data_IF_520080122822
#
_entry.id   IF_520080122822
#
_cell.length_a   1.000
_cell.length_b   1.000
_cell.length_c   1.000
_cell.angle_alpha   90.00
_cell.angle_beta   90.00
_cell.angle_gamma   90.00
#
_symmetry.space_group_name_H-M   'P 1'
#
loop_
_entity.id
_entity.type
_entity.pdbx_description
1 polymer ?
#
# COMPACT_ATOMS: atom_id res chain seq x y z
N UNK A 1 20.58 0.84 -4.47
CA UNK A 1 20.24 2.43 -4.70
C UNK A 1 19.49 3.15 -3.46
N UNK A 2 20.14 4.20 -3.24
CA UNK A 2 19.58 5.18 -1.99
C UNK A 2 19.40 6.56 -2.93
N UNK A 3 17.76 7.13 -2.08
CA UNK A 3 18.07 8.67 -2.70
C UNK A 3 17.50 9.59 -1.57
N UNK A 4 17.97 10.21 -1.00
CA UNK A 4 17.46 11.63 0.30
C UNK A 4 16.58 12.32 -0.02
N UNK A 5 16.31 12.49 -1.62
CA UNK A 5 15.10 13.48 -1.98
C UNK A 5 13.99 13.08 -2.02
N UNK A 6 14.30 11.33 -2.33
CA UNK A 6 12.56 10.80 -2.52
C UNK A 6 12.76 9.98 -1.49
N UNK A 7 13.64 9.80 -0.46
CA UNK A 7 13.51 9.04 0.82
C UNK A 7 13.56 7.16 -0.25
N UNK A 8 13.57 6.92 -1.59
CA UNK A 8 13.43 5.98 -2.17
C UNK A 8 14.69 5.31 -1.39
N UNK A 9 14.70 3.63 -1.01
CA UNK A 9 15.58 2.82 -0.80
C UNK A 9 15.13 1.70 -1.67
N UNK A 10 16.33 1.06 -2.49
CA UNK A 10 16.22 -0.15 -2.64
C UNK A 10 17.69 -1.12 -3.31
N UNK A 11 17.65 -2.80 -3.20
CA UNK A 11 18.59 -3.01 -3.77
C UNK A 11 18.36 -4.01 -4.62
N UNK A 12 19.26 -4.10 -5.68
CA UNK A 12 19.67 -5.55 -6.75
C UNK A 12 20.19 -6.54 -5.93
N UNK A 13 19.86 -8.56 -5.96
CA UNK A 13 20.17 -9.15 -5.36
C UNK A 13 20.59 -9.99 -6.96
N UNK A 14 21.43 -10.91 -6.85
CA UNK A 14 21.43 -12.36 -7.70
C UNK A 14 21.01 -13.45 -6.83
N UNK A 15 20.53 -14.47 -7.28
CA UNK A 15 20.44 -16.06 -6.64
C UNK A 15 21.47 -16.90 -7.21
N UNK A 16 22.69 -16.78 -6.44
CA UNK A 16 23.51 -17.15 -7.06
C UNK A 16 23.60 -19.20 -7.61
N UNK A 17 22.42 -19.66 -7.41
CA UNK A 17 21.99 -21.11 -7.40
C UNK A 17 21.46 -21.30 -9.11
N UNK A 18 20.23 -19.90 -9.07
CA UNK A 18 19.35 -19.97 -10.33
C UNK A 18 19.86 -18.80 -10.98
N UNK A 19 20.48 -18.10 -11.09
CA UNK A 19 20.97 -16.71 -11.74
C UNK A 19 19.77 -15.43 -11.36
N UNK A 20 19.01 -16.06 -10.95
CA UNK A 20 17.47 -15.09 -10.79
C UNK A 20 18.13 -13.89 -10.29
N UNK A 21 17.71 -12.87 -10.87
CA UNK A 21 17.84 -11.21 -10.53
C UNK A 21 16.47 -10.71 -9.68
N UNK A 22 16.87 -10.21 -8.43
CA UNK A 22 15.63 -9.87 -7.71
C UNK A 22 15.94 -8.23 -7.46
N UNK A 23 15.03 -7.74 -7.97
CA UNK A 23 14.57 -5.91 -7.18
C UNK A 23 14.02 -5.88 -6.22
N UNK A 24 14.63 -5.59 -4.96
CA UNK A 24 13.74 -5.04 -3.49
C UNK A 24 13.61 -4.04 -3.72
N UNK A 25 12.80 -3.34 -3.07
CA UNK A 25 12.00 -2.06 -2.56
C UNK A 25 11.87 -2.10 -1.69
N UNK A 26 12.42 -1.34 -0.89
CA UNK A 26 12.22 -1.23 0.71
C UNK A 26 10.78 -0.14 1.01
N UNK A 27 9.96 -0.40 2.05
CA UNK A 27 8.91 0.41 2.28
C UNK A 27 9.62 1.37 3.33
N UNK A 28 8.42 2.38 3.52
CA UNK A 28 8.83 3.22 4.85
C UNK A 28 8.64 3.08 6.23
N UNK A 29 9.65 2.97 6.97
CA UNK A 29 9.11 2.66 8.57
C UNK A 29 8.03 3.54 9.21
N UNK A 30 7.84 4.86 8.87
CA UNK A 30 7.03 5.97 9.19
C UNK A 30 5.37 5.53 8.48
N UNK A 31 5.15 4.38 8.10
CA UNK A 31 4.25 3.95 8.10
C UNK A 31 3.53 3.44 8.84
N UNK A 32 3.76 2.80 10.05
CA UNK A 32 3.07 2.26 11.12
C UNK A 32 2.80 3.85 12.05
N UNK A 33 3.69 4.93 11.91
CA UNK A 33 3.11 6.38 12.91
C UNK A 33 2.57 6.81 11.96
N UNK A 34 2.34 6.84 10.83
CA UNK A 34 1.11 7.51 10.06
C UNK A 34 -0.56 6.78 10.61
N UNK A 35 -1.07 7.28 10.85
CA UNK A 35 -2.53 7.17 10.85
C UNK A 35 -3.03 7.81 9.26
N UNK A 36 -3.05 7.29 8.58
CA UNK A 36 -2.32 7.50 7.45
C UNK A 36 -3.33 8.12 6.24
N UNK A 37 -2.79 9.30 6.27
CA UNK A 37 -3.28 10.08 5.03
C UNK A 37 -3.12 9.13 3.80
N UNK A 38 -3.52 8.60 2.94
CA UNK A 38 -3.76 7.86 1.94
C UNK A 38 -3.30 8.99 1.12
N UNK A 39 -3.26 9.94 0.61
CA UNK A 39 -2.47 10.74 -0.09
C UNK A 39 -1.25 10.52 0.00
N UNK A 40 -0.45 11.19 0.94
CA UNK A 40 0.59 11.09 1.90
C UNK A 40 1.38 9.53 0.97
N UNK A 41 0.83 8.60 1.57
CA UNK A 41 1.25 7.25 0.63
C UNK A 41 1.28 7.08 -0.98
N UNK A 42 0.16 7.62 -1.22
CA UNK A 42 0.20 7.98 -2.56
C UNK A 42 1.21 8.91 -3.36
N UNK A 43 1.52 10.20 -2.59
CA UNK A 43 2.56 10.99 -3.34
C UNK A 43 4.02 10.48 -3.38
N UNK A 44 3.82 9.55 -1.82
CA UNK A 44 5.23 9.32 -1.82
C UNK A 44 5.97 7.55 -2.94
N UNK A 45 4.46 6.71 -3.04
CA UNK A 45 4.72 6.04 -3.97
C UNK A 45 5.16 6.77 -5.56
N UNK A 46 4.29 7.98 -5.74
CA UNK A 46 4.32 9.12 -7.18
C UNK A 46 6.13 8.99 -7.00
N UNK A 47 6.60 9.65 -6.17
CA UNK A 47 8.01 10.31 -6.34
C UNK A 47 9.21 9.42 -6.27
N UNK A 48 8.73 8.32 -5.71
CA UNK A 48 9.75 7.12 -5.80
C UNK A 48 9.24 6.01 -6.50
N UNK A 49 8.06 6.61 -7.25
CA UNK A 49 8.25 4.91 -8.36
C UNK A 49 9.42 5.12 -9.69
N UNK A 50 9.80 6.59 -9.81
CA UNK A 50 11.13 6.46 -11.00
C UNK A 50 11.77 6.38 -10.55
N UNK A 51 13.00 6.55 -9.59
CA UNK A 51 14.06 5.68 -8.86
C UNK A 51 13.87 4.32 -8.58
N UNK A 52 12.97 3.60 -8.38
CA UNK A 52 11.94 2.42 -8.65
C UNK A 52 12.38 1.83 -9.97
N UNK A 53 11.88 2.81 -10.92
CA UNK A 53 12.39 2.33 -12.36
C UNK A 53 13.41 2.53 -12.54
N UNK A 54 14.32 3.49 -12.09
CA UNK A 54 15.93 3.23 -12.39
C UNK A 54 16.62 2.19 -12.01
N UNK A 55 16.16 1.69 -10.70
CA UNK A 55 16.89 0.24 -10.25
C UNK A 55 16.88 -0.66 -11.22
N UNK A 56 15.13 -1.14 -11.46
CA UNK A 56 14.64 -1.92 -12.04
C UNK A 56 15.65 -2.08 -13.99
N UNK A 57 15.86 -0.91 -14.30
CA UNK A 57 16.89 -0.73 -15.39
C UNK A 57 18.07 -1.40 -15.04
N UNK A 58 18.68 -0.81 -13.61
CA UNK A 58 19.75 -1.59 -13.66
C UNK A 58 20.00 -2.82 -13.80
N UNK A 59 18.55 -3.61 -13.10
CA UNK A 59 18.99 -4.77 -13.22
C UNK A 59 18.93 -5.65 -14.29
N UNK A 60 17.91 -4.64 -15.74
CA UNK A 60 17.60 -5.28 -16.39
C UNK A 60 19.15 -5.05 -17.53
N UNK A 61 20.34 -4.48 -17.24
CA UNK A 61 21.66 -4.39 -17.99
C UNK A 61 22.70 -5.21 -17.13
N UNK A 62 22.47 -5.40 -16.32
CA UNK A 62 22.66 -6.74 -15.34
C UNK A 62 22.58 -7.92 -16.26
N UNK A 63 21.12 -8.29 -16.33
CA UNK A 63 20.63 -9.36 -16.86
C UNK A 63 21.08 -9.67 -18.37
N UNK A 64 21.03 -8.22 -19.05
CA UNK A 64 21.56 -8.69 -20.56
C UNK A 64 23.27 -9.05 -20.75
N UNK A 65 23.91 -7.95 -19.87
CA UNK A 65 25.21 -8.69 -19.69
C UNK A 65 25.86 -9.87 -19.54
N UNK A 66 25.42 -10.27 -18.42
CA UNK A 66 25.22 -12.10 -18.27
C UNK A 66 25.26 -12.71 -18.78
N UNK A 67 24.00 -12.67 -20.03
CA UNK A 67 23.51 -13.07 -21.44
C UNK A 67 24.51 -13.04 -22.24
N UNK A 68 25.27 -11.67 -22.43
CA UNK A 68 26.30 -11.62 -23.45
C UNK A 68 27.60 -12.19 -23.17
N UNK A 69 27.58 -12.29 -21.52
CA UNK A 69 29.11 -13.01 -21.38
C UNK A 69 28.90 -14.97 -20.81
N UNK A 70 27.49 -15.59 -20.83
CA UNK A 70 27.46 -16.48 -21.03
C UNK A 70 26.38 -16.85 -22.02
N UNK A 71 26.86 -16.97 -23.46
CA UNK A 71 25.83 -17.78 -24.25
C UNK A 71 25.41 -18.37 -24.19
N UNK A 72 25.55 -19.45 -23.54
CA UNK A 72 25.30 -20.84 -23.48
C UNK A 72 24.01 -20.88 -22.21
N UNK A 73 23.47 -19.84 -21.66
CA UNK A 73 22.78 -19.64 -20.40
C UNK A 73 21.82 -18.94 -20.81
N UNK A 74 20.71 -19.37 -20.06
CA UNK A 74 19.15 -18.22 -20.36
C UNK A 74 19.52 -16.90 -19.73
N UNK A 75 19.26 -15.88 -20.34
CA UNK A 75 18.63 -14.34 -19.59
C UNK A 75 18.00 -14.79 -18.40
N UNK A 76 19.14 -14.05 -17.40
CA UNK A 76 18.63 -14.25 -16.10
C UNK A 76 16.61 -13.71 -15.65
N UNK A 77 16.03 -14.29 -15.11
CA UNK A 77 14.84 -13.96 -15.01
C UNK A 77 15.11 -12.67 -14.00
N UNK A 78 14.20 -11.82 -14.29
CA UNK A 78 13.64 -10.48 -13.14
C UNK A 78 12.71 -10.79 -12.31
N UNK A 79 12.94 -10.47 -10.57
CA UNK A 79 11.54 -10.57 -9.98
C UNK A 79 11.27 -9.59 -8.93
N UNK A 80 10.69 -8.89 -8.95
CA UNK A 80 10.44 -7.09 -8.10
C UNK A 80 9.78 -8.18 -7.09
N UNK A 81 10.69 -7.69 -5.86
CA UNK A 81 10.10 -7.55 -3.85
C UNK A 81 9.47 -6.51 -3.57
N UNK A 82 8.76 -6.38 -2.57
CA UNK A 82 8.47 -6.04 -1.22
C UNK A 82 7.68 -5.61 -0.21
N UNK A 83 7.76 -5.03 0.29
CA UNK A 83 6.63 -4.76 1.60
C UNK A 83 5.57 -3.43 1.58
N UNK A 84 4.85 -3.45 1.80
CA UNK A 84 4.53 -2.29 2.59
C UNK A 84 4.30 -1.50 1.16
N UNK A 85 4.57 -0.07 1.69
CA UNK A 85 5.15 0.84 0.36
C UNK A 85 6.10 0.28 -0.46
N UNK A 86 6.77 -0.48 -0.73
CA UNK A 86 8.04 -1.10 -1.27
C UNK A 86 7.25 -2.01 -2.14
N UNK A 87 6.24 -3.00 -1.80
CA UNK A 87 5.40 -3.80 -2.07
C UNK A 87 4.38 -2.80 -3.10
N UNK A 88 4.10 -1.76 -2.93
CA UNK A 88 3.39 -1.27 -3.73
C UNK A 88 4.09 -0.93 -5.23
N UNK A 89 5.97 -0.32 -4.84
CA UNK A 89 6.77 -0.41 -6.16
C UNK A 89 6.75 -1.40 -6.58
N UNK A 90 7.20 -2.28 -5.96
CA UNK A 90 7.23 -3.80 -6.56
C UNK A 90 5.78 -4.15 -7.95
N UNK A 91 4.99 -3.74 -7.54
CA UNK A 91 3.37 -4.04 -8.20
C UNK A 91 3.82 -3.18 -9.48
N UNK A 92 3.99 -1.69 -9.56
CA UNK A 92 4.34 -0.57 -10.77
C UNK A 92 5.31 -1.41 -11.48
N UNK A 93 6.54 -1.40 -11.25
CA UNK A 93 7.76 -1.57 -11.83
C UNK A 93 7.38 -3.46 -12.65
N UNK A 94 6.65 -4.51 -12.31
CA UNK A 94 5.86 -5.58 -12.24
C UNK A 94 5.38 -5.19 -13.65
N UNK A 95 4.25 -4.34 -13.38
CA UNK A 95 3.17 -4.02 -14.12
C UNK A 95 4.26 -3.07 -15.51
N UNK A 96 4.87 -2.06 -15.41
CA UNK A 96 5.63 -1.31 -16.12
C UNK A 96 6.74 -2.42 -17.09
N UNK A 97 7.61 -2.89 -16.45
CA UNK A 97 8.68 -3.80 -16.67
C UNK A 97 7.79 -4.92 -17.29
N UNK A 98 6.82 -5.97 -17.35
CA UNK A 98 6.56 -6.71 -17.42
C UNK A 98 6.80 -8.32 -16.59
N UNK A 99 7.66 -7.78 -15.53
CA UNK A 99 8.02 -8.88 -14.52
C UNK A 99 7.17 -9.27 -13.88
N UNK A 100 7.53 -10.57 -13.28
CA UNK A 100 7.16 -11.18 -11.98
C UNK A 100 7.06 -10.32 -11.10
N UNK A 101 6.59 -10.49 -9.84
CA UNK A 101 6.73 -10.02 -8.54
C UNK A 101 6.31 -10.68 -7.66
N UNK A 102 6.77 -10.71 -6.10
CA UNK A 102 6.14 -11.08 -4.71
C UNK A 102 6.42 -10.26 -4.02
N UNK A 103 5.03 -10.17 -3.24
CA UNK A 103 5.03 -8.43 -2.09
C UNK A 103 4.60 -9.22 -1.25
N UNK A 104 4.66 -8.71 0.55
CA UNK A 104 4.39 -9.25 1.79
C UNK A 104 3.38 -7.69 2.01
N UNK A 105 2.60 -7.47 2.48
CA UNK A 105 1.72 -7.07 3.00
C UNK A 105 1.21 -5.50 2.54
N UNK A 106 1.62 -5.67 1.38
CA UNK A 106 2.01 -4.10 -0.04
C UNK A 106 0.65 -3.62 0.08
N UNK A 107 1.05 -1.87 0.27
CA UNK A 107 0.15 -1.06 -0.29
C UNK A 107 -0.52 -1.89 -1.12
N UNK A 108 -1.81 -1.84 -2.04
CA UNK A 108 -2.00 -2.35 -3.30
C UNK A 108 -2.26 -1.00 -4.07
N UNK A 109 -1.48 -1.19 -5.78
CA UNK A 109 -0.79 -0.35 -6.25
C UNK A 109 -2.37 -0.03 -7.25
N UNK A 110 -2.98 -1.17 -7.71
CA UNK A 110 -3.93 -0.40 -8.51
C UNK A 110 -5.12 0.43 -8.37
N UNK A 111 -4.93 1.39 -6.92
CA UNK A 111 -5.57 2.87 -7.03
C UNK A 111 -4.84 3.84 -7.83
N UNK A 112 -3.61 3.50 -8.27
CA UNK A 112 -2.95 4.70 -8.78
C UNK A 112 -3.60 4.40 -10.08
N UNK A 113 -2.93 5.90 -10.68
CA UNK A 113 -3.03 5.98 -12.20
C UNK A 113 -2.60 4.76 -13.01
N UNK A 114 -3.35 4.26 -14.25
CA UNK A 114 -2.64 3.48 -15.31
C UNK A 114 -2.08 2.21 -14.73
N UNK A 115 -2.21 1.91 -13.32
CA UNK A 115 -2.35 0.18 -12.94
C UNK A 115 -3.78 -0.56 -13.13
N UNK A 116 -3.75 -1.63 -13.35
CA UNK A 116 -5.18 -2.14 -13.31
C UNK A 116 -5.29 -3.44 -12.29
N UNK A 117 -5.92 -3.41 -11.80
CA UNK A 117 -6.66 -4.55 -11.08
C UNK A 117 -6.47 -5.60 -11.28
N UNK A 118 -5.84 -6.84 -10.86
CA UNK A 118 -5.76 -7.72 -10.58
C UNK A 118 -4.62 -8.67 -11.66
N UNK A 119 -5.11 -9.59 -12.23
CA UNK A 119 -3.80 -10.32 -13.08
C UNK A 119 -3.14 -11.38 -12.28
N UNK A 120 -2.09 -11.95 -12.92
CA UNK A 120 -1.39 -12.99 -12.39
C UNK A 120 -0.16 -13.02 -12.31
N UNK A 121 0.89 -12.25 -13.07
CA UNK A 121 2.28 -11.63 -12.84
C UNK A 121 2.62 -11.46 -11.19
N UNK A 122 2.31 -10.44 -10.26
CA UNK A 122 2.08 -10.67 -9.16
C UNK A 122 1.46 -11.43 -8.03
N UNK A 123 2.47 -11.76 -6.91
CA UNK A 123 1.28 -12.61 -6.08
C UNK A 123 2.17 -11.74 -4.90
N UNK A 124 0.70 -11.72 -4.14
CA UNK A 124 0.54 -10.09 -3.00
C UNK A 124 0.36 -11.30 -1.77
N UNK A 125 1.34 -11.36 -0.69
CA UNK A 125 1.22 -12.13 0.15
C UNK A 125 0.48 -11.15 1.31
N UNK A 126 -0.80 -11.19 1.97
CA UNK A 126 -1.02 -10.85 2.68
C UNK A 126 -2.04 -11.24 3.82
N UNK A 127 -2.08 -10.52 5.45
CA UNK A 127 -2.30 -11.01 6.62
C UNK A 127 -3.57 -10.74 6.28
N UNK A 128 -4.62 -11.78 7.54
CA UNK A 128 -6.32 -11.45 7.35
C UNK A 128 -6.33 -10.35 7.73
N UNK A 129 -5.27 -9.44 8.97
CA UNK A 129 -6.16 -8.09 9.53
C UNK A 129 -5.27 -7.37 9.23
N UNK A 130 -4.31 -7.11 8.08
CA UNK A 130 -3.05 -6.22 7.85
C UNK A 130 -4.35 -4.93 7.03
N UNK A 131 -4.26 -3.44 7.91
CA UNK A 131 -5.14 -2.96 7.17
C UNK A 131 -4.08 -2.46 6.14
N UNK A 132 -2.79 -2.04 5.87
CA UNK A 132 -2.48 -1.73 4.63
C UNK A 132 -2.78 -2.00 3.44
N UNK A 133 -2.23 -3.56 3.79
CA UNK A 133 -2.92 -4.56 2.61
C UNK A 133 -4.38 -4.60 2.25
N UNK A 134 -5.40 -4.10 2.85
CA UNK A 134 -6.48 -4.03 2.79
C UNK A 134 -7.32 -2.58 2.29
N UNK A 135 -5.93 -1.39 2.31
CA UNK A 135 -6.75 -0.40 2.27
C UNK A 135 -6.64 -0.16 0.61
N UNK A 136 -6.38 -0.56 -0.45
CA UNK A 136 -6.56 -0.55 -1.90
C UNK A 136 -6.30 -1.61 -2.72
N UNK A 137 -6.99 -1.87 -3.66
CA UNK A 137 -6.75 -2.89 -4.66
C UNK A 137 -5.62 -3.25 -5.28
N UNK A 138 -5.16 -4.43 -5.59
CA UNK A 138 -3.76 -4.59 -5.44
C UNK A 138 -3.88 -4.94 -7.70
N UNK A 139 -2.38 -5.24 -8.22
CA UNK A 139 -1.70 -5.91 -8.65
C UNK A 139 -1.35 -7.14 -9.07
N UNK A 140 -1.80 -8.34 -9.56
CA UNK A 140 -2.01 -9.46 -9.45
C UNK A 140 -2.62 -9.94 -8.57
N UNK A 141 -2.35 -11.22 -8.13
CA UNK A 141 -3.26 -12.43 -7.05
C UNK A 141 -3.11 -11.84 -5.91
N UNK A 142 -3.94 -11.70 -5.22
CA UNK A 142 -3.72 -11.97 -3.66
C UNK A 142 -4.27 -12.71 -2.72
N UNK A 143 -3.14 -13.30 -2.17
CA UNK A 143 -3.01 -14.59 -1.46
C UNK A 143 -3.36 -13.94 0.21
N UNK A 144 -4.34 -14.57 1.03
CA UNK A 144 -4.86 -13.75 2.27
C UNK A 144 -3.94 -14.47 3.31
N UNK A 145 -3.59 -14.94 4.08
CA UNK A 145 -3.03 -15.71 5.02
C UNK A 145 -3.02 -15.38 6.70
N UNK A 146 -3.94 -15.70 7.42
CA UNK A 146 -4.59 -15.91 8.64
C UNK A 146 -3.89 -16.92 10.17
N UNK A 147 -3.79 -16.09 11.38
CA UNK A 147 -3.70 -16.98 12.29
C UNK A 147 -4.75 -17.08 13.10
N UNK A 148 -4.94 -17.59 14.08
CA UNK A 148 -5.73 -17.25 14.99
C UNK A 148 -5.98 -16.69 15.59
N UNK A 149 -5.15 -15.95 15.97
CA UNK A 149 -4.74 -14.69 16.72
C UNK A 149 -5.88 -13.71 16.02
N UNK A 150 -5.80 -13.22 14.73
CA UNK A 150 -6.05 -12.34 14.47
C UNK A 150 -7.73 -12.44 13.96
N UNK A 151 -8.08 -14.00 13.70
CA UNK A 151 -9.18 -14.28 13.43
C UNK A 151 -10.32 -14.04 15.00
N UNK A 152 -10.14 -14.25 16.19
CA UNK A 152 -10.19 -14.03 17.26
C UNK A 152 -10.68 -12.74 17.76
N UNK A 153 -9.28 -11.74 17.59
CA UNK A 153 -9.47 -10.02 17.14
C UNK A 153 -10.89 -9.60 16.15
N UNK A 154 -10.45 -10.15 14.90
CA UNK A 154 -11.33 -9.65 14.00
C UNK A 154 -13.03 -10.07 14.53
N UNK A 155 -13.37 -11.32 15.14
CA UNK A 155 -14.40 -11.91 15.90
C UNK A 155 -14.30 -10.90 17.21
N UNK A 156 -14.01 -10.45 17.46
CA UNK A 156 -14.25 -9.54 19.30
C UNK A 156 -14.63 -8.15 18.48
N UNK A 157 -13.99 -7.45 17.21
CA UNK A 157 -14.31 -6.29 17.07
C UNK A 157 -15.35 -6.51 16.18
N UNK A 158 -16.33 -7.54 16.01
CA UNK A 158 -18.06 -7.60 15.52
C UNK A 158 -18.09 -8.07 13.93
N UNK A 159 -17.00 -8.40 13.74
CA UNK A 159 -16.86 -9.26 12.17
C UNK A 159 -17.18 -10.86 12.14
N UNK A 160 -18.06 -10.99 13.29
CA UNK A 160 -18.50 -12.21 13.43
C UNK A 160 -20.12 -12.79 12.73
N UNK A 161 -20.64 -12.25 12.11
CA UNK A 161 -22.13 -12.43 11.29
C UNK A 161 -23.38 -11.85 12.05
N UNK A 162 -22.96 -11.63 13.86
CA UNK A 162 -23.85 -11.20 14.82
C UNK A 162 -24.67 -10.01 14.34
N UNK A 163 -25.92 -9.84 13.81
CA UNK A 163 -26.75 -8.76 13.80
C UNK A 163 -26.96 -8.15 14.40
N UNK A 164 -26.38 -8.26 16.11
CA UNK A 164 -27.15 -7.62 17.44
C UNK A 164 -25.92 -7.02 17.63
N UNK A 165 -24.49 -6.72 17.00
CA UNK A 165 -23.39 -6.07 17.51
C UNK A 165 -23.35 -4.62 17.09
N UNK A 166 -23.19 -4.10 17.77
CA UNK A 166 -23.17 -2.02 17.31
C UNK A 166 -22.09 -2.23 16.25
N UNK A 167 -22.32 -1.10 15.11
CA UNK A 167 -21.56 -1.21 14.22
C UNK A 167 -19.70 -0.78 14.87
N UNK A 168 -18.86 -1.90 14.07
CA UNK A 168 -17.80 -2.05 13.61
C UNK A 168 -16.89 -0.65 13.96
N UNK A 169 -15.85 -0.32 15.02
CA UNK A 169 -14.83 1.07 15.06
C UNK A 169 -13.73 0.40 14.39
N UNK A 170 -13.84 0.23 12.49
CA UNK A 170 -12.92 -0.25 12.26
C UNK A 170 -11.59 0.70 12.06
N UNK A 171 -12.20 1.82 12.31
CA UNK A 171 -10.72 2.70 12.30
C UNK A 171 -9.96 2.03 13.71
N UNK A 172 -10.46 1.72 14.61
CA UNK A 172 -9.93 1.32 15.96
C UNK A 172 -9.24 -0.07 15.46
N UNK A 173 -10.06 -1.20 15.02
CA UNK A 173 -9.67 -2.33 14.73
C UNK A 173 -8.43 -2.12 13.86
N UNK A 174 -8.24 -1.47 12.84
CA UNK A 174 -6.65 -1.41 12.00
C UNK A 174 -5.54 -0.83 12.53
N UNK A 175 -5.95 -0.07 13.93
CA UNK A 175 -4.59 0.27 14.56
C UNK A 175 -4.28 -0.53 15.97
N UNK A 176 -5.00 -1.67 16.47
CA UNK A 176 -4.76 -3.06 17.53
C UNK A 176 -4.44 -3.79 16.92
N UNK A 177 -4.01 -3.81 15.38
CA UNK A 177 -3.34 -5.22 14.84
C UNK A 177 -2.05 -4.39 13.84
N UNK A 178 -1.64 -3.74 14.34
CA UNK A 178 0.07 -3.19 13.71
C UNK A 178 0.94 -4.38 13.91
N UNK A 179 0.83 -5.43 14.48
CA UNK A 179 1.62 -6.23 14.44
C UNK A 179 1.57 -7.38 13.18
N UNK A 180 0.31 -7.58 12.69
CA UNK A 180 0.23 -8.40 11.31
C UNK A 180 0.49 -7.55 10.34
N UNK A 181 1.12 -6.18 10.54
CA UNK A 181 1.67 -5.84 9.24
C UNK A 181 3.10 -5.94 9.17
N UNK A 182 3.92 -6.32 10.01
CA UNK A 182 5.41 -6.48 10.17
C UNK A 182 6.04 -7.66 9.21
N UNK A 183 6.89 -7.63 8.44
CA UNK A 183 7.73 -7.98 7.76
C UNK A 183 8.01 -9.66 8.07
N UNK A 184 8.37 -9.32 9.75
CA UNK A 184 8.65 -10.63 10.62
C UNK A 184 7.70 -11.64 10.12
N UNK A 185 6.61 -11.67 9.95
CA UNK A 185 5.24 -12.60 9.62
C UNK A 185 5.65 -13.47 8.21
N UNK A 186 6.81 -13.17 7.52
CA UNK A 186 7.01 -13.38 6.47
C UNK A 186 8.07 -14.09 6.13
N UNK A 187 9.06 -13.95 7.31
CA UNK A 187 10.77 -13.82 7.50
C UNK A 187 10.64 -15.13 8.51
N UNK A 188 12.59 -15.72 8.47
CA UNK A 188 12.55 -16.27 9.63
C UNK A 188 12.32 -17.51 9.62
N UNK A 189 12.24 -18.71 11.17
CA UNK A 189 11.84 -19.95 11.06
C UNK A 189 10.56 -19.69 11.43
N UNK A 190 9.66 -19.32 11.82
CA UNK A 190 8.29 -19.01 11.91
C UNK A 190 7.37 -18.59 11.31
N UNK A 191 8.04 -18.06 9.88
CA UNK A 191 7.79 -17.39 8.28
C UNK A 191 6.05 -17.60 8.67
N UNK A 192 5.16 -17.44 8.28
CA UNK A 192 3.93 -18.15 7.35
C UNK A 192 3.68 -18.35 6.38
N UNK A 193 4.89 -18.15 5.55
CA UNK A 193 5.07 -18.96 4.47
C UNK A 193 5.95 -20.41 4.87
N UNK A 194 6.50 -20.66 5.87
CA UNK A 194 7.10 -22.00 6.25
C UNK A 194 6.38 -23.21 5.75
N UNK A 195 6.97 -24.06 5.27
CA UNK A 195 6.26 -25.36 4.40
C UNK A 195 5.03 -25.91 5.41
N UNK A 196 6.11 -25.93 7.27
CA UNK A 196 5.19 -25.97 8.37
C UNK A 196 3.49 -25.18 8.14
N UNK A 197 4.23 -23.78 8.01
CA UNK A 197 2.49 -22.62 8.37
C UNK A 197 1.91 -22.29 7.18
N UNK A 198 2.40 -22.28 5.79
CA UNK A 198 1.77 -21.65 5.20
C UNK A 198 0.88 -22.33 4.63
N UNK A 199 -0.02 -23.71 4.55
CA UNK A 199 -1.09 -24.93 4.35
C UNK A 199 -1.75 -24.27 5.33
N UNK A 200 -1.80 -24.81 6.52
CA UNK A 200 -2.91 -24.00 8.05
C UNK A 200 -2.96 -22.42 7.99
N UNK A 201 -2.40 -22.45 7.34
CA UNK A 201 -2.81 -20.37 7.49
C UNK A 201 -3.77 -20.39 6.09
N UNK A 202 -3.10 -20.57 4.88
CA UNK A 202 -4.47 -20.71 3.92
C UNK A 202 -5.42 -21.18 4.37
N UNK A 203 -5.74 -22.63 4.84
CA UNK A 203 -6.96 -22.56 4.80
C UNK A 203 -7.69 -22.17 6.24
N UNK A 204 -6.99 -21.95 7.03
CA UNK A 204 -7.69 -20.35 7.70
C UNK A 204 -8.39 -19.75 7.39
N UNK A 205 -7.74 -18.81 7.15
CA UNK A 205 -8.02 -17.81 5.95
C UNK A 205 -9.42 -17.87 5.42
N UNK A 206 -9.44 -19.38 3.98
CA UNK A 206 -10.36 -19.48 3.61
C UNK A 206 -11.67 -20.22 4.01
N UNK A 207 -11.35 -20.66 5.25
CA UNK A 207 -12.96 -20.92 6.46
C UNK A 207 -13.52 -19.40 7.03
N UNK A 208 -12.70 -18.69 7.05
CA UNK A 208 -13.13 -17.64 7.39
C UNK A 208 -13.23 -16.62 6.41
N UNK A 209 -13.04 -16.58 5.50
CA UNK A 209 -13.36 -15.54 4.38
C UNK A 209 -14.20 -14.69 4.08
N UNK A 210 -15.10 -15.18 4.79
CA UNK A 210 -16.40 -13.70 4.60
C UNK A 210 -16.41 -13.25 5.99
N UNK A 211 -15.56 -13.27 7.16
CA UNK A 211 -15.11 -12.17 7.95
C UNK A 211 -14.22 -11.34 7.77
N UNK A 212 -13.38 -11.50 6.83
CA UNK A 212 -12.32 -11.24 6.46
C UNK A 212 -12.56 -10.33 5.52
N UNK A 213 -13.41 -10.79 4.46
CA UNK A 213 -13.41 -9.91 3.74
C UNK A 213 -14.15 -8.54 3.97
N UNK A 214 -15.43 -8.58 4.83
CA UNK A 214 -16.25 -7.73 5.63
C UNK A 214 -15.35 -6.84 6.39
N UNK A 215 -14.06 -7.05 7.29
CA UNK A 215 -13.21 -6.49 7.68
C UNK A 215 -11.99 -5.30 6.85
N UNK A 216 -11.82 -5.99 5.33
CA UNK A 216 -10.91 -5.57 4.51
C UNK A 216 -11.59 -4.43 3.43
N UNK A 217 -12.91 -4.67 3.19
CA UNK A 217 -14.22 -4.02 2.29
C UNK A 217 -14.54 -2.38 3.61
N UNK A 218 -14.52 -3.01 4.81
CA UNK A 218 -14.48 -1.71 5.54
C UNK A 218 -13.20 -0.71 5.73
N UNK A 219 -12.01 -1.48 5.59
CA UNK A 219 -10.70 -0.95 5.72
C UNK A 219 -10.94 0.53 4.53
N UNK A 220 -10.98 -0.49 3.30
CA UNK A 220 -11.10 0.28 2.12
C UNK A 220 -12.29 1.22 1.85
N UNK A 221 -13.65 1.08 2.40
CA UNK A 221 -13.73 1.54 2.44
C UNK A 221 -13.63 3.19 3.16
N UNK A 222 -13.46 3.42 4.37
CA UNK A 222 -12.97 4.02 5.11
C UNK A 222 -11.71 4.92 4.61
N UNK A 223 -10.68 4.47 4.13
CA UNK A 223 -9.45 4.99 3.38
C UNK A 223 -10.02 6.04 2.03
N UNK A 224 -11.00 5.07 1.39
CA UNK A 224 -11.52 6.10 0.27
C UNK A 224 -12.21 7.23 0.91
N UNK A 225 -13.20 7.10 1.68
CA UNK A 225 -14.12 8.17 2.73
C UNK A 225 -13.10 8.96 3.04
N UNK A 226 -11.66 9.07 3.72
CA UNK A 226 -10.90 9.95 4.15
C UNK A 226 -10.33 10.86 3.16
N UNK A 227 -9.83 10.00 1.89
CA UNK A 227 -9.00 10.60 0.52
C UNK A 227 -10.06 11.77 -0.26
N UNK A 228 -11.66 11.13 -0.26
CA UNK A 228 -12.91 12.06 -0.65
C UNK A 228 -12.65 13.08 -0.02
N UNK A 229 -12.86 13.14 1.73
CA UNK A 229 -12.72 14.40 2.34
C UNK A 229 -11.63 15.20 2.35
N UNK A 230 -10.50 14.77 2.36
CA UNK A 230 -9.14 15.34 2.14
C UNK A 230 -9.12 16.10 0.70
N UNK A 231 -9.56 15.66 -0.11
CA UNK A 231 -9.98 16.55 -1.71
C UNK A 231 -10.50 17.49 -1.30
N UNK A 232 -11.67 17.02 -0.94
CA UNK A 232 -12.76 18.22 -0.71
C UNK A 232 -12.41 18.91 -0.04
N UNK A 233 -11.40 19.21 1.39
CA UNK A 233 -11.35 19.98 1.94
C UNK A 233 -9.63 20.86 1.68
N UNK A 234 -9.07 20.04 0.37
CA UNK A 234 -8.29 21.47 -0.72
C UNK A 234 -8.94 21.76 -1.63
N UNK A 235 -9.88 21.55 -2.06
CA UNK A 235 -10.94 22.45 -3.05
C UNK A 235 -11.40 23.81 -2.45
N UNK A 236 -11.71 23.17 -1.35
CA UNK A 236 -12.47 24.42 -0.40
C UNK A 236 -11.74 25.15 0.03
N UNK A 237 -10.41 24.76 0.77
CA UNK A 237 -9.16 25.35 0.88
C UNK A 237 -8.99 26.78 -0.31
N UNK A 238 -8.62 26.38 -1.74
CA UNK A 238 -7.83 26.61 -2.44
C UNK A 238 -9.28 27.91 -3.16
N UNK A 239 -10.37 27.85 -3.03
CA UNK A 239 -11.73 28.24 -3.49
C UNK A 239 -11.20 29.40 -2.34
N UNK A 240 -11.05 29.14 -1.18
CA UNK A 240 -11.23 30.12 0.12
C UNK A 240 -9.77 31.28 -0.50
N UNK A 241 -8.70 30.36 -0.77
CA UNK A 241 -8.21 31.11 -1.22
C UNK A 241 -7.82 32.38 -2.43
N UNK A 242 -8.57 31.87 -3.15
CA UNK A 242 -8.93 32.35 -4.60
C UNK A 242 -10.50 33.61 -3.94
N UNK A 243 -11.10 33.43 -3.54
CA UNK A 243 -11.42 34.57 -3.32
C UNK A 243 -10.84 35.32 -2.26
N UNK A 244 -10.20 35.15 -1.09
CA UNK A 244 -9.10 36.26 -0.42
C UNK A 244 -8.52 37.09 -1.38
N UNK A 245 -7.87 36.37 -2.18
CA UNK A 245 -6.99 37.33 -3.30
C UNK A 245 -8.13 38.07 -4.04
N UNK A 246 -9.29 38.05 -4.28
CA UNK A 246 -10.43 38.77 -5.09
C UNK A 246 -10.53 40.02 -4.11
N UNK A 247 -10.80 39.40 -2.72
CA UNK A 247 -11.33 40.67 -1.93
C UNK A 247 -9.81 42.06 -1.65
N UNK A 248 -9.17 41.07 -1.50
CA UNK A 248 -7.43 41.51 -0.94
C UNK A 248 -7.35 42.57 -2.39
N UNK A 249 -7.70 42.60 -3.62
CA UNK A 249 -7.54 43.35 -4.69
C UNK A 249 -8.62 44.03 -4.62
N UNK A 250 -9.88 44.58 -4.08
CA UNK A 250 -10.93 45.13 -4.19
C UNK A 250 -11.54 45.86 -3.51
N UNK A 251 -10.80 46.81 -2.83
CA UNK A 251 -11.09 47.82 -1.73
C UNK A 251 -12.62 47.72 -1.27
N UNK A 252 -13.07 48.10 -2.58
CA UNK A 252 -14.91 47.99 -2.26
C UNK A 252 -15.70 47.04 -1.65
N UNK A 253 -14.89 45.74 -1.60
CA UNK A 253 -15.75 44.34 -1.42
C UNK A 253 -15.41 44.27 0.22
N UNK A 254 -14.32 44.74 0.56
CA UNK A 254 -14.04 44.68 2.11
C UNK A 254 -15.52 45.35 2.95
N UNK A 255 -15.87 46.04 2.54
CA UNK A 255 -17.30 47.12 3.10
C UNK A 255 -18.13 46.32 3.49
N UNK A 256 -18.55 44.92 2.44
CA UNK A 256 -19.42 44.35 2.76
C UNK A 256 -19.39 43.09 3.57
N UNK A 257 -17.94 42.78 4.08
CA UNK A 257 -17.63 41.94 5.02
C UNK A 257 -17.78 42.47 6.70
N UNK A 258 -17.65 43.90 6.92
CA UNK A 258 -18.52 44.19 8.16
C UNK A 258 -19.49 44.54 8.55
N UNK A 259 -20.49 43.95 7.68
CA UNK A 259 -21.91 44.40 7.72
C UNK A 259 -22.37 42.78 8.03
N UNK A 260 -22.02 41.61 8.06
CA UNK A 260 -22.57 40.46 8.21
C UNK A 260 -21.23 39.73 8.47
N UNK A 261 -21.12 39.74 10.16
CA UNK A 261 -20.89 38.12 10.74
C UNK A 261 -20.88 36.75 10.90
N UNK A 262 -20.44 36.34 9.38
CA UNK A 262 -20.48 35.14 9.10
C UNK A 262 -19.04 34.36 9.08
N UNK A 263 -18.05 35.19 9.57
CA UNK A 263 -16.49 34.90 9.77
C UNK A 263 -16.61 33.71 10.94
N UNK A 264 -17.01 34.21 11.83
CA UNK A 264 -17.23 33.32 13.27
C UNK A 264 -17.85 31.67 13.15
N UNK A 265 -17.66 31.10 12.23
CA UNK A 265 -17.83 29.77 11.77
C UNK A 265 -17.17 29.05 11.49
N UNK A 266 -15.89 29.60 10.62
CA UNK A 266 -14.85 29.20 10.11
C UNK A 266 -13.70 28.91 10.82
N UNK A 267 -13.45 29.11 12.32
CA UNK A 267 -12.17 28.97 12.85
C UNK A 267 -12.61 27.94 14.00
N UNK A 268 -13.98 27.65 13.91
CA UNK A 268 -14.24 26.08 15.21
C UNK A 268 -14.32 24.92 14.49
#
# INVERSE_FOLDING_TARGET
HNNSKTDYQGAVYQDVRTNEIIVAHRGTESMIDAKVDLKMVLDRVNIQAEDAAKLTRMALREADDFSKNNQNQLRPKITQVGHSLGGALAQIQSYRFNHEGVTFNAYGAAALKDIPEGGNRVVNYARASDAVSAAAPHYGKVIILAKQSELTLLWTQGYNNSINMPPVNTAASALVNLGAHSISNFTGSDSILSERNYQPALELAQRNRTMIEDYREDVKFIRSGIHKTNEYLKDTQEIYRKTREIIDKDPNMMSWNERDEPYQYAQA
#
